data_IF_082846957895
#
_entry.id   IF_082846957895
#
_cell.length_a   1.000
_cell.length_b   1.000
_cell.length_c   1.000
_cell.angle_alpha   90.00
_cell.angle_beta   90.00
_cell.angle_gamma   90.00
#
_symmetry.space_group_name_H-M   'P 1'
#
loop_
_entity.id
_entity.type
_entity.pdbx_description
1 polymer ?
#
# COMPACT_ATOMS: atom_id res chain seq x y z
N UNK A 1 2.50 -23.22 24.41
CA UNK A 1 2.26 -24.04 25.46
C UNK A 1 1.61 -23.38 26.64
N UNK A 2 2.33 -22.37 27.35
CA UNK A 2 2.37 -21.81 28.54
C UNK A 2 0.75 -21.15 28.64
N UNK A 3 0.15 -20.24 27.18
CA UNK A 3 -0.92 -19.65 27.47
C UNK A 3 -2.05 -20.63 27.25
N UNK A 4 -1.92 -21.90 26.16
CA UNK A 4 -2.73 -22.62 25.96
C UNK A 4 -3.29 -23.32 26.92
N UNK A 5 -2.20 -23.74 27.90
CA UNK A 5 -2.45 -24.66 29.23
C UNK A 5 -3.08 -23.43 30.02
N UNK A 6 -3.07 -22.32 30.30
CA UNK A 6 -4.02 -21.30 30.99
C UNK A 6 -5.19 -21.33 30.78
N UNK A 7 -5.17 -20.92 29.54
CA UNK A 7 -6.61 -20.98 28.59
C UNK A 7 -6.88 -21.93 27.92
N UNK A 8 -7.17 -23.72 28.10
CA UNK A 8 -7.44 -24.60 27.32
C UNK A 8 -8.14 -24.44 26.14
N UNK A 9 -9.79 -23.99 26.94
CA UNK A 9 -11.02 -23.75 26.21
C UNK A 9 -10.79 -22.63 25.03
N UNK A 10 -9.87 -21.87 24.70
CA UNK A 10 -9.84 -20.68 24.16
C UNK A 10 -9.09 -21.67 22.70
N UNK A 11 -8.11 -22.76 23.21
CA UNK A 11 -7.85 -23.25 22.25
C UNK A 11 -8.60 -24.76 21.81
N UNK A 12 -10.03 -25.12 21.46
CA UNK A 12 -10.60 -25.90 21.95
C UNK A 12 -10.53 -27.39 22.65
N UNK A 13 -10.03 -27.01 23.57
CA UNK A 13 -8.93 -28.21 24.53
C UNK A 13 -9.77 -28.02 26.13
N UNK A 14 -9.93 -29.25 26.40
CA UNK A 14 -10.62 -29.71 27.78
C UNK A 14 -10.23 -29.11 29.10
N UNK A 15 -11.23 -27.85 29.54
CA UNK A 15 -10.44 -26.69 30.44
C UNK A 15 -10.61 -27.16 31.95
N UNK A 16 -10.77 -28.34 32.19
CA UNK A 16 -11.00 -29.10 33.60
C UNK A 16 -10.03 -30.18 33.56
N UNK A 17 -8.63 -30.25 33.03
CA UNK A 17 -7.83 -31.19 33.25
C UNK A 17 -6.20 -30.73 32.79
N UNK A 18 -5.60 -31.77 33.43
CA UNK A 18 -4.43 -31.44 33.57
C UNK A 18 -3.51 -31.98 31.55
N UNK A 19 -3.33 -31.17 31.05
CA UNK A 19 -3.23 -31.31 29.76
C UNK A 19 -1.73 -31.89 29.39
N UNK A 20 -0.54 -31.57 30.57
CA UNK A 20 0.71 -31.82 30.60
C UNK A 20 0.31 -32.97 30.79
N UNK A 21 0.13 -33.94 32.02
CA UNK A 21 -0.04 -34.77 33.33
C UNK A 21 -1.03 -36.19 32.69
N UNK A 22 -1.81 -35.65 31.53
CA UNK A 22 -2.87 -36.84 30.81
C UNK A 22 -2.94 -36.55 29.49
N UNK A 23 -2.88 -38.04 29.09
CA UNK A 23 -2.69 -37.80 27.33
C UNK A 23 -4.04 -39.27 27.06
N UNK A 24 -4.26 -39.60 25.56
CA UNK A 24 -5.47 -40.33 25.13
C UNK A 24 -5.00 -41.35 25.69
N UNK A 25 -3.79 -41.90 25.05
CA UNK A 25 -3.33 -43.96 24.98
C UNK A 25 -3.19 -44.00 26.29
N UNK A 26 -2.64 -42.88 27.23
CA UNK A 26 -2.09 -43.33 28.78
C UNK A 26 -0.38 -44.32 28.61
N UNK A 27 0.20 -44.36 27.73
CA UNK A 27 2.01 -44.65 27.02
C UNK A 27 2.43 -43.27 27.58
N UNK A 28 3.27 -43.61 28.96
CA UNK A 28 3.95 -42.69 29.48
C UNK A 28 3.36 -41.33 30.30
N UNK A 29 2.45 -41.40 30.08
CA UNK A 29 1.49 -40.60 30.75
C UNK A 29 -0.06 -40.69 31.57
N UNK A 30 -0.47 -40.37 32.57
CA UNK A 30 -2.09 -41.05 32.91
C UNK A 30 -2.89 -40.89 31.34
N UNK A 31 -3.67 -41.54 31.46
CA UNK A 31 -4.77 -41.65 30.68
C UNK A 31 -5.84 -40.61 31.24
N UNK A 32 -6.47 -39.91 30.31
CA UNK A 32 -7.33 -38.95 30.73
C UNK A 32 -8.61 -39.86 31.39
N UNK A 33 -9.44 -39.33 32.03
CA UNK A 33 -10.54 -40.14 32.28
C UNK A 33 -11.80 -40.52 31.97
N UNK A 34 -11.92 -39.22 31.11
CA UNK A 34 -13.08 -38.61 30.21
C UNK A 34 -13.15 -38.68 28.86
N UNK A 35 -11.66 -38.09 28.38
CA UNK A 35 -11.58 -38.05 26.87
C UNK A 35 -10.28 -39.02 26.23
N UNK A 36 -10.00 -39.97 27.24
CA UNK A 36 -8.70 -40.89 27.04
C UNK A 36 -9.35 -42.15 25.89
N UNK A 37 -8.59 -43.04 25.45
CA UNK A 37 -9.14 -43.97 24.82
C UNK A 37 -10.08 -45.15 25.49
N UNK A 38 -10.15 -45.13 26.64
CA UNK A 38 -11.18 -45.86 27.61
C UNK A 38 -11.71 -45.19 28.62
N UNK A 39 -11.85 -43.56 28.38
CA UNK A 39 -12.50 -42.89 28.54
C UNK A 39 -13.93 -42.78 28.69
N UNK A 40 -15.23 -42.00 29.52
CA UNK A 40 -16.17 -42.24 29.47
C UNK A 40 -16.43 -41.46 27.95
N UNK A 41 -15.72 -40.29 27.42
CA UNK A 41 -16.58 -39.67 26.13
C UNK A 41 -15.04 -39.58 25.12
N UNK A 42 -14.54 -40.80 24.72
CA UNK A 42 -13.37 -40.77 24.09
C UNK A 42 -12.92 -39.70 22.83
N UNK A 43 -12.55 -38.96 22.73
CA UNK A 43 -12.05 -37.75 21.96
C UNK A 43 -10.47 -37.18 22.42
N UNK A 44 -9.95 -37.23 21.58
CA UNK A 44 -8.44 -37.17 21.35
C UNK A 44 -8.33 -35.31 20.54
N UNK A 45 -9.03 -34.95 20.11
CA UNK A 45 -9.05 -33.71 20.00
C UNK A 45 -9.28 -32.60 21.67
N UNK A 46 -9.83 -33.10 21.90
CA UNK A 46 -9.93 -32.29 23.62
C UNK A 46 -8.49 -32.51 24.48
N UNK A 47 -7.59 -33.42 24.21
CA UNK A 47 -6.36 -33.41 24.75
C UNK A 47 -5.36 -32.76 23.81
N UNK A 48 -3.96 -32.40 24.49
CA UNK A 48 -2.74 -31.85 23.95
C UNK A 48 -2.12 -33.04 23.01
N UNK A 49 -2.00 -33.88 24.21
CA UNK A 49 -0.71 -35.04 23.94
C UNK A 49 -2.39 -36.50 23.48
N UNK A 50 -1.64 -37.33 22.55
CA UNK A 50 -1.79 -38.81 22.81
C UNK A 50 -1.26 -39.60 24.10
N UNK A 51 0.31 -39.45 23.88
CA UNK A 51 1.26 -39.87 24.95
C UNK A 51 2.10 -38.92 25.78
N UNK A 52 3.28 -39.64 26.07
CA UNK A 52 4.45 -38.48 26.36
C UNK A 52 5.00 -37.84 25.78
N UNK A 53 4.96 -38.36 24.53
CA UNK A 53 5.77 -37.17 23.01
C UNK A 53 5.03 -37.21 21.85
N UNK A 54 4.06 -37.19 21.99
CA UNK A 54 3.10 -37.24 20.27
C UNK A 54 2.23 -36.42 20.72
N UNK A 55 1.94 -35.25 20.38
CA UNK A 55 0.99 -34.12 20.16
C UNK A 55 -0.35 -34.74 19.85
N UNK A 56 -1.66 -34.19 20.10
CA UNK A 56 -3.03 -35.07 19.44
C UNK A 56 -2.70 -33.89 17.60
N UNK A 57 -3.83 -34.51 16.72
CA UNK A 57 -4.09 -33.74 15.99
C UNK A 57 -4.20 -32.00 16.36
N UNK A 58 -5.24 -31.83 17.40
CA UNK A 58 -5.00 -30.20 17.80
C UNK A 58 -3.84 -29.95 18.49
N UNK A 59 -2.88 -30.51 18.96
CA UNK A 59 -2.06 -29.91 19.12
C UNK A 59 -1.24 -29.64 17.99
N UNK A 60 -0.87 -30.65 17.19
CA UNK A 60 -0.38 -30.21 15.90
C UNK A 60 -0.70 -28.94 15.49
N UNK A 61 -2.10 -29.53 15.01
CA UNK A 61 -2.51 -27.81 14.20
C UNK A 61 -1.99 -26.46 15.05
N UNK A 62 -1.82 -26.49 16.68
CA UNK A 62 -1.95 -25.36 17.22
C UNK A 62 -0.21 -25.33 17.34
N UNK A 63 0.45 -26.63 16.98
CA UNK A 63 1.97 -25.81 16.62
C UNK A 63 2.01 -25.23 15.33
N UNK A 64 1.79 -25.67 14.35
CA UNK A 64 1.30 -25.46 13.09
C UNK A 64 0.82 -23.60 12.48
N UNK A 65 -0.45 -24.25 13.31
CA UNK A 65 -0.80 -22.21 13.62
C UNK A 65 0.15 -21.46 14.00
N UNK A 66 1.00 -21.32 14.79
CA UNK A 66 1.70 -20.62 15.83
C UNK A 66 3.04 -20.26 14.80
N UNK A 67 3.54 -21.33 14.36
CA UNK A 67 4.87 -21.48 13.08
C UNK A 67 4.25 -20.33 12.14
N UNK A 68 3.04 -20.66 11.68
CA UNK A 68 2.68 -19.82 10.72
C UNK A 68 2.50 -18.53 10.80
N UNK A 69 1.98 -18.59 12.17
CA UNK A 69 1.65 -17.13 12.38
C UNK A 69 2.74 -15.99 12.07
N UNK A 70 3.68 -16.61 12.45
CA UNK A 70 5.26 -16.05 12.80
C UNK A 70 5.66 -15.51 10.70
N UNK A 71 5.94 -17.22 10.38
CA UNK A 71 6.43 -17.05 8.94
C UNK A 71 5.64 -16.36 8.09
N UNK A 72 4.23 -15.97 8.23
CA UNK A 72 3.82 -15.65 6.89
C UNK A 72 3.59 -13.97 7.84
N UNK A 73 4.53 -13.33 9.12
CA UNK A 73 3.96 -12.07 9.59
C UNK A 73 4.90 -11.24 8.17
N UNK A 74 5.76 -11.05 7.73
CA UNK A 74 6.19 -10.48 6.54
C UNK A 74 5.49 -10.65 5.35
N UNK A 75 4.90 -11.34 5.10
CA UNK A 75 4.20 -11.43 3.90
C UNK A 75 2.84 -10.28 4.01
N UNK A 76 2.78 -9.87 5.35
CA UNK A 76 1.46 -8.90 5.31
C UNK A 76 2.43 -7.57 5.53
N UNK A 77 3.32 -7.73 6.21
CA UNK A 77 4.27 -6.64 6.87
C UNK A 77 4.71 -6.07 5.77
N UNK A 78 5.08 -6.52 4.88
CA UNK A 78 6.05 -5.61 3.82
C UNK A 78 5.03 -5.17 3.11
N UNK A 79 3.88 -5.31 2.83
CA UNK A 79 2.76 -4.60 2.77
C UNK A 79 2.83 -2.81 2.88
N UNK A 80 3.14 -2.83 3.75
CA UNK A 80 2.90 -1.55 4.38
C UNK A 80 3.76 -0.44 3.92
N UNK A 81 4.78 -0.26 3.62
CA UNK A 81 5.53 1.00 2.66
C UNK A 81 5.28 1.03 0.98
N UNK A 82 4.55 -0.14 0.82
CA UNK A 82 3.70 -0.17 -0.63
C UNK A 82 2.36 0.11 -0.68
N UNK A 83 1.59 0.16 1.17
CA UNK A 83 0.56 1.09 0.68
C UNK A 83 1.00 2.77 1.12
N UNK A 84 2.26 3.11 1.37
CA UNK A 84 2.66 4.40 1.24
C UNK A 84 3.23 4.76 -0.44
N UNK A 85 4.05 3.89 -1.07
CA UNK A 85 4.50 3.91 -2.15
C UNK A 85 2.93 4.49 -3.44
N UNK A 86 1.92 3.34 -3.09
CA UNK A 86 0.76 3.70 -3.46
C UNK A 86 -0.20 5.00 -3.53
N UNK A 87 -0.34 5.32 -2.11
CA UNK A 87 -0.97 6.97 -2.03
C UNK A 87 0.47 8.09 -2.38
N UNK A 88 1.05 7.59 -2.52
CA UNK A 88 2.34 8.78 -3.19
C UNK A 88 1.84 8.65 -4.73
N UNK A 89 1.87 7.50 -5.48
CA UNK A 89 1.95 7.41 -7.08
C UNK A 89 0.45 8.33 -7.57
N UNK A 90 -0.62 7.64 -6.66
CA UNK A 90 -2.29 8.25 -6.53
C UNK A 90 -1.91 9.94 -6.63
N UNK A 91 -1.14 10.60 -5.04
CA UNK A 91 -1.25 11.68 -5.29
C UNK A 91 -0.48 12.21 -6.40
N UNK A 92 0.87 11.57 -7.18
CA UNK A 92 1.40 12.44 -8.60
C UNK A 92 0.72 12.21 -9.28
N UNK A 93 0.01 11.22 -9.62
CA UNK A 93 -0.99 10.80 -11.16
C UNK A 93 -1.89 12.35 -10.65
N UNK A 94 -2.57 12.46 -9.94
CA UNK A 94 -3.20 13.40 -9.62
C UNK A 94 -3.04 14.95 -10.09
N UNK A 95 -1.45 14.64 -9.55
CA UNK A 95 -0.75 16.59 -10.11
C UNK A 95 -0.38 16.19 -11.26
N UNK A 96 -0.46 14.83 -11.71
CA UNK A 96 -0.22 15.17 -13.59
C UNK A 96 -1.24 15.28 -13.84
N UNK A 97 -2.37 14.27 -13.86
CA UNK A 97 -3.80 15.00 -14.53
C UNK A 97 -4.10 16.52 -14.64
N UNK A 98 -3.82 17.29 -13.33
CA UNK A 98 -4.15 18.63 -13.22
C UNK A 98 -2.96 19.45 -14.44
N UNK A 99 -1.63 19.02 -14.41
CA UNK A 99 -0.92 19.75 -15.41
C UNK A 99 -1.14 19.21 -16.78
N UNK A 100 -1.79 18.33 -17.13
CA UNK A 100 -2.37 18.10 -18.83
C UNK A 100 -3.25 19.03 -19.03
N UNK A 101 -4.56 19.00 -18.03
CA UNK A 101 -5.49 19.48 -17.63
C UNK A 101 -5.25 21.48 -18.27
N UNK A 102 -3.97 21.58 -17.95
CA UNK A 102 -3.58 23.02 -17.68
C UNK A 102 -2.58 22.96 -19.11
N UNK A 103 -2.56 22.10 -19.99
CA UNK A 103 -1.75 22.16 -21.40
C UNK A 103 -2.35 23.19 -22.07
N UNK A 104 -1.81 24.05 -22.58
CA UNK A 104 -2.44 25.22 -23.41
C UNK A 104 -3.49 25.99 -22.89
N UNK A 105 -3.59 26.22 -21.84
CA UNK A 105 -4.61 26.90 -20.96
C UNK A 105 -4.37 27.62 -20.18
N UNK A 106 -2.77 27.24 -19.63
CA UNK A 106 -2.36 28.33 -18.83
C UNK A 106 -2.53 29.18 -18.40
N UNK A 107 -2.78 29.69 -16.91
CA UNK A 107 -3.45 31.05 -16.46
C UNK A 107 -2.69 32.58 -17.39
N UNK A 108 -2.89 33.75 -17.22
CA UNK A 108 -1.73 34.46 -17.62
C UNK A 108 -1.02 34.54 -16.78
N UNK A 109 0.50 35.28 -17.42
CA UNK A 109 1.76 35.68 -17.24
C UNK A 109 1.40 36.66 -16.07
N UNK A 110 2.03 35.76 -14.82
CA UNK A 110 2.02 36.93 -13.58
C UNK A 110 0.47 36.48 -12.59
N UNK A 111 -0.19 35.61 -12.96
CA UNK A 111 -1.59 34.74 -12.30
C UNK A 111 -1.19 33.97 -11.68
N UNK A 112 -2.07 33.86 -10.46
CA UNK A 112 -2.25 32.24 -10.05
C UNK A 112 -3.58 31.40 -10.23
N UNK A 113 -3.24 30.25 -10.24
CA UNK A 113 -4.33 29.28 -10.77
C UNK A 113 -4.13 28.08 -8.85
N UNK A 114 -5.46 28.22 -8.63
CA UNK A 114 -5.54 27.84 -7.30
C UNK A 114 -6.63 26.12 -7.80
N UNK A 115 -6.50 25.05 -7.01
CA UNK A 115 -7.35 23.86 -7.23
C UNK A 115 -7.36 23.24 -5.93
N UNK A 116 -8.77 22.55 -6.41
CA UNK A 116 -9.20 22.03 -4.88
C UNK A 116 -9.96 20.54 -5.16
N UNK A 117 -8.99 19.37 -5.32
CA UNK A 117 -9.84 17.82 -5.41
C UNK A 117 -10.02 16.96 -4.51
N UNK A 118 -10.31 15.99 -5.10
CA UNK A 118 -10.76 15.10 -4.23
C UNK A 118 -11.02 13.45 -4.93
N UNK A 119 -11.03 12.30 -4.66
CA UNK A 119 -11.12 11.26 -5.29
C UNK A 119 -10.75 9.98 -4.20
N UNK A 120 -10.90 8.67 -4.99
CA UNK A 120 -10.59 7.55 -4.41
C UNK A 120 -9.21 6.65 -5.23
N UNK A 121 -8.67 5.45 -4.28
CA UNK A 121 -7.76 4.91 -4.95
C UNK A 121 -8.23 3.39 -4.26
N UNK A 122 -7.55 2.76 -5.10
CA UNK A 122 -7.11 1.03 -4.99
C UNK A 122 -6.15 0.59 -4.82
N UNK A 123 -5.68 -0.21 -4.08
CA UNK A 123 -4.51 -0.95 -4.34
C UNK A 123 -5.21 -3.04 -4.23
N UNK A 124 -4.57 -3.51 -5.38
CA UNK A 124 -4.36 -4.78 -5.16
C UNK A 124 -3.37 -5.82 -5.13
N UNK A 125 -2.85 -6.53 -4.92
CA UNK A 125 -1.84 -7.30 -4.72
C UNK A 125 -2.51 -9.00 -4.49
N UNK A 126 -1.82 -9.49 -5.63
CA UNK A 126 -1.99 -10.50 -5.84
C UNK A 126 -0.76 -11.73 -4.76
N UNK A 127 -0.93 -12.67 -4.34
CA UNK A 127 -0.01 -13.42 -3.62
C UNK A 127 1.15 -14.02 -4.20
N UNK A 128 2.24 -13.71 -3.65
CA UNK A 128 3.75 -14.39 -4.03
C UNK A 128 3.76 -15.22 -3.55
N UNK A 129 5.30 -15.94 -3.67
CA UNK A 129 5.88 -16.98 -2.52
C UNK A 129 6.12 -16.75 -0.93
N UNK A 130 6.59 -15.48 -0.80
CA UNK A 130 6.75 -14.92 0.27
C UNK A 130 5.92 -13.45 0.84
N UNK A 131 4.88 -13.24 -0.11
CA UNK A 131 3.60 -12.14 0.28
C UNK A 131 2.73 -12.70 0.16
N UNK A 132 1.73 -12.18 0.69
CA UNK A 132 0.10 -12.13 0.66
C UNK A 132 -0.56 -11.85 -0.25
N UNK A 133 -1.66 -12.28 -0.77
CA UNK A 133 -2.80 -11.18 -1.47
C UNK A 133 -3.34 -10.34 -0.50
N UNK A 134 -3.84 -9.15 -0.82
CA UNK A 134 -4.09 -8.44 -0.17
C UNK A 134 -4.99 -6.94 -1.40
N UNK A 135 -5.97 -6.56 -0.97
CA UNK A 135 -6.64 -5.11 -1.70
C UNK A 135 -7.30 -4.50 -0.60
N UNK A 136 -7.49 -2.98 -1.02
CA UNK A 136 -8.20 -1.84 -0.43
C UNK A 136 -8.56 -0.83 -1.12
N UNK A 137 -9.67 0.53 -0.46
CA UNK A 137 -10.18 1.35 -1.24
C UNK A 137 -9.25 2.30 -0.09
N UNK A 138 -9.03 3.47 -0.62
CA UNK A 138 -8.97 4.52 0.40
C UNK A 138 -9.78 5.84 -0.43
N UNK A 139 -9.40 7.12 0.06
CA UNK A 139 -10.21 8.27 -0.60
C UNK A 139 -8.77 9.27 0.03
N UNK A 140 -9.00 10.50 -0.81
CA UNK A 140 -8.11 11.80 -1.10
C UNK A 140 -9.11 13.10 -1.13
N UNK A 141 -8.41 14.22 0.17
CA UNK A 141 -8.33 15.10 -1.25
C UNK A 141 -6.99 15.97 -1.26
N UNK A 142 -7.17 16.56 -2.10
CA UNK A 142 -5.93 17.32 -2.57
C UNK A 142 -6.30 18.81 -2.66
N UNK A 143 -5.24 19.63 -2.93
CA UNK A 143 -5.56 21.08 -2.91
C UNK A 143 -3.70 21.55 -3.63
N UNK A 144 -3.74 22.77 -4.16
CA UNK A 144 -2.64 23.18 -4.99
C UNK A 144 -2.64 24.65 -5.53
N UNK A 145 -1.49 25.36 -5.97
CA UNK A 145 -1.43 26.19 -6.80
C UNK A 145 -0.43 26.60 -7.45
N UNK A 146 -0.28 27.15 -8.71
CA UNK A 146 0.68 27.52 -9.75
C UNK A 146 0.83 28.92 -9.87
N UNK A 147 1.98 29.38 -10.25
CA UNK A 147 2.10 30.69 -10.34
C UNK A 147 2.88 30.90 -11.77
N UNK A 148 1.96 31.47 -12.97
CA UNK A 148 2.88 31.58 -14.07
C UNK A 148 3.75 32.97 -14.03
N UNK A 149 5.05 32.44 -14.53
CA UNK A 149 6.01 33.48 -14.23
C UNK A 149 7.04 33.72 -15.47
N UNK A 150 6.47 32.85 -16.50
CA UNK A 150 7.13 33.72 -18.13
C UNK A 150 6.12 33.13 -18.83
N UNK A 151 6.03 33.28 -20.34
CA UNK A 151 5.39 32.48 -20.95
C UNK A 151 5.85 30.79 -21.19
N UNK A 152 7.10 30.15 -20.51
CA UNK A 152 7.72 29.03 -20.80
C UNK A 152 7.71 28.38 -19.37
N UNK A 153 7.59 29.48 -18.16
CA UNK A 153 7.66 28.61 -16.82
C UNK A 153 6.11 28.72 -16.11
N UNK A 154 6.15 27.56 -14.87
CA UNK A 154 5.22 27.77 -14.34
C UNK A 154 5.81 26.71 -13.40
N UNK A 155 5.56 27.53 -11.65
CA UNK A 155 6.09 26.68 -10.62
C UNK A 155 4.69 27.02 -9.54
N UNK A 156 4.65 25.91 -8.83
CA UNK A 156 4.11 25.73 -7.57
C UNK A 156 4.05 24.85 -6.50
N UNK A 157 2.72 24.94 -5.61
CA UNK A 157 3.31 23.66 -4.19
C UNK A 157 1.59 23.10 -4.24
N UNK A 158 1.75 21.96 -4.36
CA UNK A 158 0.57 21.13 -3.60
C UNK A 158 0.53 20.55 -2.21
N UNK A 159 -0.57 19.85 -1.83
CA UNK A 159 -0.68 18.93 -0.83
C UNK A 159 -1.69 17.97 -1.13
N UNK A 160 -1.65 17.23 -0.57
CA UNK A 160 -2.21 15.84 -0.14
C UNK A 160 -2.62 14.94 1.28
N UNK A 161 -3.95 14.52 1.20
CA UNK A 161 -4.03 13.76 2.26
C UNK A 161 -4.85 12.72 2.05
N UNK A 162 -4.17 11.24 1.94
CA UNK A 162 -4.46 9.95 1.67
C UNK A 162 -4.96 9.79 2.47
N UNK A 163 -6.09 8.63 2.58
CA UNK A 163 -6.39 7.76 4.24
C UNK A 163 -6.27 6.21 2.83
N UNK A 164 -5.60 5.05 3.36
CA UNK A 164 -5.43 4.15 2.51
C UNK A 164 -6.00 2.47 3.68
N UNK A 165 -6.88 1.80 2.89
CA UNK A 165 -6.88 0.48 3.73
C UNK A 165 -6.60 -0.46 3.18
N UNK A 166 -5.89 -1.80 3.67
CA UNK A 166 -5.37 -2.98 3.03
C UNK A 166 -6.05 -4.41 3.84
N UNK A 167 -6.84 -4.86 3.19
CA UNK A 167 -7.03 -6.50 4.11
C UNK A 167 -6.06 -7.19 3.42
N UNK A 168 -5.22 -8.12 3.92
CA UNK A 168 -4.58 -9.18 3.79
C UNK A 168 -4.36 -10.47 4.25
N UNK A 169 -3.62 -11.01 3.56
CA UNK A 169 -3.37 -12.69 4.07
C UNK A 169 -4.99 -13.15 4.10
N UNK A 170 -5.02 -14.56 5.08
CA UNK A 170 -5.66 -15.71 4.64
C UNK A 170 -6.92 -15.56 6.01
N UNK A 171 -6.76 -14.55 6.80
CA UNK A 171 -7.59 -14.12 7.19
C UNK A 171 -7.96 -12.54 7.79
N UNK A 172 -7.75 -11.79 6.57
CA UNK A 172 -8.18 -10.72 6.23
C UNK A 172 -7.46 -9.96 7.44
N UNK A 173 -6.02 -9.86 7.71
CA UNK A 173 -5.38 -8.87 8.27
C UNK A 173 -5.86 -7.44 7.82
N UNK A 174 -6.42 -6.54 8.52
CA UNK A 174 -6.78 -5.12 7.66
C UNK A 174 -5.47 -3.97 9.08
N UNK A 175 -5.02 -3.26 7.81
CA UNK A 175 -4.28 -2.04 7.91
C UNK A 175 -4.45 -0.50 7.06
N UNK A 176 -4.54 -0.17 8.05
CA UNK A 176 -4.48 1.28 7.52
C UNK A 176 -3.94 2.68 8.00
N UNK A 177 -3.89 2.93 7.17
CA UNK A 177 -2.42 4.69 7.24
C UNK A 177 -3.27 5.68 6.13
N UNK A 178 -2.73 7.22 6.86
CA UNK A 178 -2.86 7.99 6.49
C UNK A 178 -1.89 8.45 6.39
N UNK A 179 -1.37 9.06 4.71
CA UNK A 179 -0.13 10.00 4.37
C UNK A 179 -0.57 11.27 4.08
N UNK A 180 0.35 12.20 4.79
CA UNK A 180 0.08 14.05 4.42
C UNK A 180 0.83 14.16 4.10
N UNK A 181 0.61 14.63 2.44
CA UNK A 181 2.41 15.04 1.68
C UNK A 181 1.80 16.38 1.23
N UNK A 182 3.20 17.11 0.61
CA UNK A 182 3.39 18.23 0.54
C UNK A 182 4.15 18.37 -0.88
N UNK A 183 4.01 18.84 -1.88
CA UNK A 183 4.83 18.93 -3.18
C UNK A 183 5.22 20.66 -3.36
N UNK A 184 6.48 20.50 -3.97
CA UNK A 184 6.98 22.00 -4.96
C UNK A 184 7.33 21.12 -6.40
N UNK A 185 6.44 22.09 -7.30
CA UNK A 185 6.61 21.52 -8.48
C UNK A 185 7.60 22.51 -9.55
N UNK A 186 7.53 22.45 -10.61
CA UNK A 186 8.22 23.42 -11.90
C UNK A 186 6.95 22.98 -13.21
N UNK A 187 6.59 23.37 -14.07
CA UNK A 187 6.61 23.30 -15.28
C UNK A 187 7.22 24.06 -16.42
N UNK A 188 7.94 23.44 -17.74
CA UNK A 188 8.41 24.29 -18.46
C UNK A 188 7.48 23.81 -20.13
N UNK A 189 7.28 25.25 -20.47
CA UNK A 189 6.60 24.43 -22.21
C UNK A 189 6.84 25.65 -23.02
N UNK A 190 8.16 25.48 -23.85
CA UNK A 190 8.30 26.30 -25.03
C UNK A 190 8.41 25.53 -26.46
N UNK A 191 8.11 25.82 -27.51
CA UNK A 191 7.96 25.73 -28.56
C UNK A 191 7.61 24.31 -28.69
N UNK A 192 7.85 23.13 -28.67
CA UNK A 192 7.25 21.61 -28.87
C UNK A 192 7.53 20.93 -27.41
N UNK A 193 8.84 21.93 -26.91
CA UNK A 193 9.22 20.76 -25.70
C UNK A 193 8.58 21.05 -24.05
N UNK A 194 7.76 20.28 -23.61
CA UNK A 194 7.76 20.20 -22.36
C UNK A 194 8.83 19.32 -21.12
N UNK A 195 8.36 20.19 -19.78
CA UNK A 195 8.85 19.13 -18.68
C UNK A 195 8.07 19.63 -17.83
N UNK A 196 8.03 18.66 -16.91
CA UNK A 196 7.38 18.84 -15.16
C UNK A 196 8.90 18.12 -14.61
N UNK A 197 8.56 18.80 -13.19
CA UNK A 197 9.49 18.48 -12.12
C UNK A 197 8.91 18.35 -11.10
N UNK A 198 8.88 17.39 -9.64
CA UNK A 198 8.44 17.85 -8.59
C UNK A 198 8.94 17.27 -7.53
N UNK A 199 9.23 18.08 -5.96
CA UNK A 199 9.77 17.27 -5.11
C UNK A 199 8.88 16.87 -4.18
N UNK A 200 8.81 15.83 -3.24
CA UNK A 200 7.47 15.59 -2.61
C UNK A 200 7.96 15.18 -1.30
N UNK A 201 7.78 15.17 -0.29
CA UNK A 201 8.07 15.20 1.33
C UNK A 201 6.43 14.72 1.69
N UNK A 202 6.60 13.63 2.87
CA UNK A 202 5.42 12.99 3.49
C UNK A 202 5.61 12.43 4.24
N UNK A 203 4.39 12.79 5.14
CA UNK A 203 4.71 11.67 6.60
C UNK A 203 2.92 10.59 6.60
N UNK A 204 3.49 9.44 7.09
CA UNK A 204 2.79 8.46 7.43
C UNK A 204 2.31 8.08 8.67
N UNK A 205 0.67 8.12 9.19
CA UNK A 205 0.64 7.53 10.40
C UNK A 205 -0.27 5.98 9.87
N UNK A 206 0.48 5.34 10.41
CA UNK A 206 -0.09 4.04 10.62
C UNK A 206 -1.35 4.28 11.79
N UNK A 207 -2.23 4.05 11.83
CA UNK A 207 -2.88 4.58 13.10
C UNK A 207 -3.94 3.20 13.93
N UNK A 208 -4.02 1.80 12.99
CA UNK A 208 -4.55 0.87 13.18
C UNK A 208 -3.88 -0.34 12.09
N UNK A 209 -3.36 -1.06 13.08
CA UNK A 209 -2.23 -1.98 12.44
C UNK A 209 -3.08 -3.55 12.82
N UNK A 210 -3.80 -4.77 12.23
CA UNK A 210 -4.56 -5.55 13.01
C UNK A 210 -4.00 -6.94 12.13
N UNK A 211 -3.17 -7.84 12.64
CA UNK A 211 -2.80 -8.51 12.33
C UNK A 211 -3.38 -9.71 12.39
N UNK A 212 -3.85 -10.75 11.81
CA UNK A 212 -4.98 -11.91 11.63
C UNK A 212 -4.27 -13.16 11.18
N UNK A 213 -4.67 -14.04 12.36
CA UNK A 213 -4.57 -15.55 12.13
C UNK A 213 -5.30 -16.64 12.76
N UNK A 214 -5.40 -18.15 11.94
CA UNK A 214 -5.37 -19.15 12.63
C UNK A 214 -4.72 -19.72 14.27
N UNK A 215 -5.25 -19.90 15.06
CA UNK A 215 -4.35 -20.59 16.04
C UNK A 215 -5.66 -21.27 16.48
N UNK A 216 -5.46 -22.64 16.38
CA UNK A 216 -5.78 -24.18 17.03
C UNK A 216 -7.37 -23.84 16.09
N UNK A 217 -8.41 -24.01 16.98
CA UNK A 217 -9.86 -24.13 16.77
C UNK A 217 -10.46 -22.84 16.18
N UNK A 218 -9.19 -21.56 17.47
CA UNK A 218 -10.09 -20.29 16.59
C UNK A 218 -9.29 -19.08 15.56
N UNK A 219 -9.59 -17.90 16.08
CA UNK A 219 -8.45 -16.96 15.20
C UNK A 219 -8.10 -15.89 16.45
N UNK A 220 -7.17 -15.61 16.32
CA UNK A 220 -6.56 -14.62 17.01
C UNK A 220 -5.85 -12.91 15.98
N UNK A 221 -6.29 -11.82 16.91
CA UNK A 221 -5.28 -10.55 16.24
C UNK A 221 -4.09 -10.16 16.95
N UNK A 222 -3.45 -9.67 16.31
CA UNK A 222 -2.20 -8.85 17.33
C UNK A 222 -2.56 -7.65 16.68
N UNK A 223 -2.29 -6.48 17.24
CA UNK A 223 -2.44 -5.11 17.41
C UNK A 223 -1.32 -4.18 17.25
N UNK A 224 -1.08 -3.11 16.67
CA UNK A 224 -0.33 -2.09 16.99
C UNK A 224 -0.13 -0.69 15.95
N UNK A 225 0.59 0.33 15.96
CA UNK A 225 0.22 1.25 15.38
C UNK A 225 1.76 1.88 15.45
N UNK A 226 2.02 2.79 14.22
CA UNK A 226 3.82 3.09 13.90
C UNK A 226 3.41 4.21 12.73
N UNK A 227 4.76 4.78 13.01
CA UNK A 227 4.57 6.17 12.07
C UNK A 227 5.81 5.96 10.68
N UNK A 228 5.98 6.71 10.12
CA UNK A 228 6.48 6.84 9.01
C UNK A 228 6.96 8.09 8.05
N UNK A 229 7.73 7.84 7.13
CA UNK A 229 8.30 8.94 6.66
C UNK A 229 8.71 8.61 4.64
N UNK A 230 8.14 9.67 4.07
CA UNK A 230 8.60 9.45 2.91
C UNK A 230 8.88 10.79 2.08
N UNK A 231 10.09 10.81 1.07
CA UNK A 231 10.71 11.86 -0.03
C UNK A 231 10.13 11.36 -1.48
N UNK A 232 9.86 11.85 -2.20
CA UNK A 232 9.90 11.63 -4.00
C UNK A 232 10.67 12.54 -4.77
N UNK A 233 10.92 12.47 -5.55
CA UNK A 233 11.51 13.13 -7.14
C UNK A 233 10.79 12.42 -8.23
N UNK A 234 10.19 13.31 -9.07
CA UNK A 234 9.45 12.73 -10.28
C UNK A 234 9.74 14.23 -11.42
N UNK A 235 10.13 13.25 -12.87
CA UNK A 235 10.43 14.42 -13.90
C UNK A 235 9.85 13.71 -15.09
N UNK A 236 9.46 14.52 -16.07
CA UNK A 236 8.81 14.52 -17.12
C UNK A 236 9.52 14.95 -18.48
N UNK A 237 9.90 14.77 -19.53
CA UNK A 237 10.25 15.19 -20.71
C UNK A 237 10.03 14.55 -21.75
N UNK A 238 8.90 15.46 -22.50
CA UNK A 238 7.90 15.22 -23.77
C UNK A 238 8.08 16.29 -24.85
N UNK A 239 7.94 15.86 -25.76
CA UNK A 239 8.00 16.53 -27.27
C UNK A 239 7.07 16.46 -28.24
N UNK A 240 5.98 17.63 -28.40
CA UNK A 240 4.77 17.48 -29.19
C UNK A 240 4.88 17.52 -30.25
N UNK A 241 4.65 16.24 -31.05
CA UNK A 241 4.65 16.12 -32.82
C UNK A 241 3.83 16.68 -33.53
N UNK A 242 2.65 17.30 -33.01
CA UNK A 242 1.43 18.37 -33.66
C UNK A 242 2.26 18.90 -34.82
N UNK A 243 1.92 19.48 -36.33
CA UNK A 243 2.36 19.86 -37.06
C UNK A 243 2.29 21.24 -36.77
N UNK A 244 0.90 22.00 -35.84
CA UNK A 244 0.84 23.01 -35.77
C UNK A 244 0.30 23.54 -34.41
N UNK A 245 0.69 24.74 -33.69
CA UNK A 245 0.42 24.61 -32.04
C UNK A 245 -1.10 25.30 -32.07
N UNK A 246 -2.35 25.37 -32.84
CA UNK A 246 -2.70 25.56 -32.39
C UNK A 246 -4.26 24.31 -33.27
N UNK A 247 -3.34 23.42 -33.25
CA UNK A 247 -4.06 21.76 -33.35
C UNK A 247 -5.10 21.85 -32.94
N UNK A 248 -6.10 21.39 -32.86
CA UNK A 248 -7.41 20.04 -31.53
C UNK A 248 -6.42 19.08 -31.34
N UNK A 249 -5.71 18.63 -32.00
CA UNK A 249 -5.09 17.44 -31.64
C UNK A 249 -3.99 17.45 -30.81
N UNK A 250 -2.93 17.34 -29.59
CA UNK A 250 -1.67 17.17 -29.53
C UNK A 250 -1.25 15.62 -28.94
N UNK A 251 0.06 14.98 -29.53
CA UNK A 251 0.48 13.81 -29.41
C UNK A 251 1.74 13.82 -28.99
N UNK A 252 2.34 13.69 -27.76
CA UNK A 252 3.59 13.77 -27.00
C UNK A 252 4.37 12.53 -26.88
N UNK A 253 5.44 11.69 -27.28
CA UNK A 253 6.30 10.77 -26.62
C UNK A 253 7.01 11.24 -25.46
N UNK A 254 7.23 10.82 -24.72
CA UNK A 254 7.56 11.37 -23.51
C UNK A 254 8.49 10.52 -22.47
N UNK A 255 9.70 10.68 -21.87
CA UNK A 255 9.80 9.88 -20.84
C UNK A 255 9.93 9.85 -19.40
N UNK A 256 10.25 9.47 -18.58
CA UNK A 256 9.91 9.89 -16.87
C UNK A 256 11.14 9.17 -16.39
N UNK A 257 11.23 9.94 -14.91
CA UNK A 257 11.99 9.35 -13.69
C UNK A 257 11.41 9.63 -12.61
N UNK A 258 11.46 8.53 -12.00
CA UNK A 258 10.68 8.54 -10.49
C UNK A 258 11.62 7.64 -9.75
N UNK A 259 11.92 8.19 -8.25
CA UNK A 259 12.48 8.28 -7.85
C UNK A 259 11.36 8.94 -5.99
N UNK A 260 11.84 7.36 -5.32
CA UNK A 260 10.86 7.39 -4.19
C UNK A 260 11.54 6.94 -3.27
N UNK A 261 11.82 7.21 -1.66
CA UNK A 261 11.95 6.79 -0.67
C UNK A 261 10.87 6.38 0.42
N UNK A 262 10.93 5.20 1.22
CA UNK A 262 9.06 5.12 1.78
C UNK A 262 10.32 4.18 3.41
N UNK A 263 10.41 4.72 4.24
CA UNK A 263 10.59 4.37 5.77
C UNK A 263 9.31 4.23 6.56
N UNK A 264 9.25 2.96 7.56
CA UNK A 264 7.86 2.61 8.52
C UNK A 264 9.05 2.28 9.22
N UNK A 265 8.32 3.06 10.48
CA UNK A 265 9.22 2.99 12.12
C UNK A 265 8.85 1.64 12.00
N UNK A 266 10.03 0.65 13.05
CA UNK A 266 9.64 -0.04 13.61
C UNK A 266 8.54 -0.10 15.03
N UNK A 267 7.88 -1.24 15.17
CA UNK A 267 6.84 -1.03 15.98
C UNK A 267 6.60 -2.51 17.01
N UNK A 268 6.14 -2.52 18.29
CA UNK A 268 5.99 -3.72 19.03
C UNK A 268 4.33 -3.61 19.07
N UNK A 269 3.65 -5.16 18.59
CA UNK A 269 2.41 -5.46 18.77
C UNK A 269 2.33 -5.04 20.12
N UNK A 270 0.83 -4.95 20.39
CA UNK A 270 0.24 -4.24 21.69
C UNK A 270 -0.19 -5.50 22.40
N UNK A 271 0.43 -5.84 23.69
CA UNK A 271 -0.26 -7.12 24.87
C UNK A 271 1.57 -7.80 25.11
N UNK A 272 1.00 -8.96 26.35
CA UNK A 272 1.77 -10.03 26.52
C UNK A 272 1.13 -11.47 25.99
N UNK A 273 1.20 -11.14 24.88
CA UNK A 273 0.72 -12.50 23.88
C UNK A 273 1.73 -13.12 23.46
N UNK A 274 1.94 -14.89 23.45
CA UNK A 274 2.68 -15.69 23.28
C UNK A 274 3.23 -15.17 21.43
N UNK A 275 2.16 -14.64 21.01
CA UNK A 275 2.21 -14.24 19.21
C UNK A 275 2.51 -13.04 18.77
N UNK A 276 2.47 -11.88 20.10
CA UNK A 276 2.79 -10.68 19.47
C UNK A 276 4.34 -10.41 19.15
N UNK A 277 4.68 -9.83 18.16
CA UNK A 277 5.90 -9.40 17.60
C UNK A 277 6.62 -8.34 17.40
N UNK A 278 7.83 -8.01 17.71
CA UNK A 278 8.39 -6.72 17.47
C UNK A 278 9.49 -6.82 16.22
N UNK A 279 8.78 -5.16 15.50
CA UNK A 279 9.43 -5.53 14.03
C UNK A 279 10.56 -4.00 13.75
N UNK A 280 11.52 -4.73 13.42
CA UNK A 280 12.60 -2.81 13.19
C UNK A 280 11.87 -2.54 11.96
N UNK A 281 12.46 -1.44 11.68
CA UNK A 281 12.39 -0.72 10.24
C UNK A 281 12.54 -1.09 8.95
N UNK A 282 11.74 -0.48 8.37
CA UNK A 282 11.69 -1.06 7.31
C UNK A 282 11.82 0.28 6.00
N UNK A 283 12.59 -0.24 5.37
CA UNK A 283 13.06 0.88 4.17
C UNK A 283 12.65 0.17 2.72
N UNK A 284 11.97 1.03 2.20
CA UNK A 284 11.26 1.24 0.70
C UNK A 284 11.82 2.04 -0.30
N UNK A 285 12.99 1.59 -1.17
CA UNK A 285 13.24 2.66 -2.58
C UNK A 285 12.75 2.19 -3.82
N UNK A 286 12.29 2.97 -4.31
CA UNK A 286 11.63 2.75 -5.78
C UNK A 286 12.31 3.66 -6.62
N UNK A 287 12.90 3.09 -7.82
CA UNK A 287 13.51 3.72 -8.59
C UNK A 287 12.92 3.26 -10.37
N UNK A 288 11.81 4.19 -10.81
CA UNK A 288 11.79 4.43 -12.31
C UNK A 288 12.12 4.86 -13.16
N UNK A 289 11.89 3.95 -14.15
CA UNK A 289 12.25 5.03 -16.02
C UNK A 289 10.72 3.99 -16.81
N UNK A 290 10.54 5.19 -16.87
CA UNK A 290 9.38 5.28 -18.56
C UNK A 290 9.57 5.69 -19.29
N UNK A 291 8.90 5.05 -20.45
CA UNK A 291 8.45 5.85 -21.55
C UNK A 291 7.32 5.96 -22.10
N UNK A 292 6.30 6.68 -22.76
CA UNK A 292 4.88 6.47 -22.75
C UNK A 292 4.70 7.59 -23.89
N UNK A 293 3.31 7.74 -24.75
CA UNK A 293 2.77 8.84 -25.35
C UNK A 293 1.28 8.96 -24.30
N UNK A 294 1.63 10.82 -25.12
CA UNK A 294 0.42 11.62 -24.32
C UNK A 294 -0.20 12.36 -25.48
N UNK A 295 -1.86 12.04 -25.45
CA UNK A 295 -2.65 12.54 -26.34
C UNK A 295 -3.56 13.78 -25.80
N UNK A 296 -3.60 14.53 -26.51
CA UNK A 296 -4.58 15.21 -26.04
C UNK A 296 -5.73 15.58 -27.43
N UNK A 297 -7.15 16.29 -26.98
CA UNK A 297 -8.04 16.55 -28.34
C UNK A 297 -9.07 17.81 -27.14
N UNK A 298 -8.88 19.33 -28.18
CA UNK A 298 -9.66 19.98 -27.75
C UNK A 298 -11.00 19.82 -28.75
N UNK A 299 -12.45 19.81 -27.94
CA UNK A 299 -13.71 20.20 -28.31
C UNK A 299 -14.13 21.69 -28.18
N UNK A 300 -13.55 22.77 -29.12
CA UNK A 300 -13.98 24.24 -28.94
C UNK A 300 -12.73 24.62 -27.83
N UNK A 301 -12.87 25.19 -27.38
CA UNK A 301 -12.03 26.00 -26.43
C UNK A 301 -12.70 25.54 -25.30
N UNK A 302 -13.59 24.68 -24.73
CA UNK A 302 -13.94 24.47 -23.09
C UNK A 302 -13.63 23.53 -22.58
N UNK A 303 -13.78 22.32 -23.94
CA UNK A 303 -13.53 20.75 -23.30
C UNK A 303 -12.31 20.41 -23.96
N UNK A 304 -11.68 19.38 -22.79
CA UNK A 304 -10.60 19.13 -23.01
C UNK A 304 -10.63 17.08 -23.09
N UNK A 305 -10.27 16.60 -23.45
CA UNK A 305 -10.01 14.98 -23.38
C UNK A 305 -8.37 15.13 -23.83
N UNK A 306 -7.80 13.84 -22.26
CA UNK A 306 -6.52 13.70 -22.50
C UNK A 306 -6.60 12.07 -21.98
N UNK A 307 -5.23 11.79 -22.69
CA UNK A 307 -5.19 9.89 -22.11
C UNK A 307 -3.26 10.06 -22.41
N UNK A 308 -3.04 9.09 -21.43
CA UNK A 308 -1.51 8.62 -21.72
C UNK A 308 -1.56 7.37 -21.37
N UNK A 309 -0.55 6.69 -22.06
CA UNK A 309 0.30 5.36 -21.81
C UNK A 309 1.29 5.62 -21.75
N UNK A 310 2.24 4.71 -20.56
CA UNK A 310 3.32 4.45 -20.44
C UNK A 310 3.66 3.34 -20.02
N UNK A 311 4.68 2.59 -20.24
CA UNK A 311 5.50 1.28 -19.24
C UNK A 311 7.08 1.75 -18.80
N UNK A 312 6.79 1.53 -17.89
CA UNK A 312 7.79 1.97 -16.49
C UNK A 312 8.51 0.69 -15.94
N UNK A 313 9.69 0.92 -15.63
CA UNK A 313 10.53 -0.30 -15.00
C UNK A 313 11.18 -0.01 -13.93
N UNK A 314 10.84 -0.60 -12.86
CA UNK A 314 11.51 -0.75 -11.58
C UNK A 314 12.97 -1.00 -11.61
N UNK A 315 13.56 -0.51 -10.64
CA UNK A 315 15.09 -0.95 -11.25
C UNK A 315 15.50 -0.99 -9.22
N UNK A 316 14.57 -1.01 -8.17
CA UNK A 316 14.34 -1.86 -6.91
C UNK A 316 13.84 -2.51 -6.82
N UNK A 317 13.96 -3.81 -7.23
CA UNK A 317 13.30 -5.11 -7.41
C UNK A 317 13.75 -6.08 -6.43
N UNK A 318 14.26 -6.07 -5.77
CA UNK A 318 14.78 -7.01 -4.69
C UNK A 318 13.77 -7.32 -3.61
N UNK A 319 13.52 -8.40 -3.81
CA UNK A 319 12.55 -9.31 -2.33
C UNK A 319 13.08 -8.21 -1.16
N UNK A 320 12.18 -8.00 -0.50
CA UNK A 320 12.18 -6.93 0.41
C UNK A 320 11.81 -8.46 2.19
N UNK A 321 13.18 -7.94 2.44
CA UNK A 321 13.07 -8.55 4.13
C UNK A 321 12.52 -7.63 5.02
N UNK A 322 12.10 -9.18 6.41
CA UNK A 322 12.10 -8.00 7.78
C UNK A 322 12.59 -8.47 8.73
N UNK A 323 13.28 -7.80 9.84
CA UNK A 323 13.78 -8.48 10.97
C UNK A 323 12.70 -8.72 11.94
N UNK A 324 12.74 -9.42 12.65
CA UNK A 324 11.64 -9.36 13.72
C UNK A 324 12.30 -10.09 15.25
N UNK A 325 11.29 -10.32 16.08
CA UNK A 325 11.39 -11.08 17.86
C UNK A 325 10.29 -10.95 18.10
N UNK A 326 9.96 -12.57 18.78
CA UNK A 326 9.14 -12.10 19.79
C UNK A 326 8.70 -11.20 21.02
N UNK A 327 8.15 -10.86 20.79
CA UNK A 327 8.10 -9.48 22.38
C UNK A 327 8.54 -10.59 23.58
N UNK A 328 8.21 -11.69 23.96
CA UNK A 328 8.58 -12.80 24.58
C UNK A 328 10.39 -13.11 24.52
N UNK A 329 11.00 -12.84 23.65
CA UNK A 329 12.06 -13.14 23.59
C UNK A 329 12.91 -12.49 22.61
N UNK A 330 13.05 -11.10 22.96
CA UNK A 330 13.02 -9.79 22.41
C UNK A 330 14.43 -10.16 21.86
N UNK A 331 15.45 -10.57 22.77
CA UNK A 331 16.83 -11.09 22.14
C UNK A 331 17.49 -12.06 21.02
N UNK A 332 16.21 -12.84 20.33
CA UNK A 332 16.12 -13.75 19.34
C UNK A 332 15.47 -12.89 18.26
N UNK A 333 16.16 -11.92 17.60
CA UNK A 333 16.00 -11.66 16.46
C UNK A 333 16.14 -12.60 14.84
N UNK A 334 15.37 -12.51 14.15
CA UNK A 334 15.11 -13.24 12.40
C UNK A 334 14.66 -12.26 11.57
N UNK A 335 15.12 -12.72 11.17
CA UNK A 335 14.81 -11.91 9.43
C UNK A 335 14.32 -12.89 8.30
N UNK A 336 13.43 -12.26 7.75
CA UNK A 336 12.64 -13.41 6.96
C UNK A 336 12.16 -12.40 5.55
N UNK A 337 11.92 -13.13 4.47
CA UNK A 337 11.94 -12.63 3.46
C UNK A 337 10.06 -12.26 2.78
N UNK A 338 10.05 -11.02 2.16
CA UNK A 338 8.38 -10.75 2.34
C UNK A 338 8.39 -10.03 0.84
N UNK A 339 7.20 -9.29 0.68
CA UNK A 339 7.03 -8.79 -0.61
C UNK A 339 8.39 -8.35 -2.09
N UNK A 340 8.50 -8.58 -2.91
CA UNK A 340 8.87 -8.62 -3.95
C UNK A 340 8.28 -7.30 -5.22
N UNK A 341 8.96 -6.30 -5.32
CA UNK A 341 8.58 -5.24 -6.22
C UNK A 341 8.52 -5.76 -7.36
N UNK A 342 6.96 -4.86 -8.13
CA UNK A 342 7.23 -5.74 -9.73
C UNK A 342 7.90 -4.47 -10.31
N UNK A 343 9.08 -5.67 -11.24
CA UNK A 343 9.63 -5.11 -12.17
C UNK A 343 9.56 -4.43 -13.26
N UNK A 344 8.48 -4.52 -14.30
CA UNK A 344 7.31 -3.99 -15.15
C UNK A 344 5.96 -3.60 -14.70
N UNK A 345 6.04 -1.91 -15.41
CA UNK A 345 4.09 -1.74 -14.88
C UNK A 345 3.96 -1.52 -16.36
N UNK A 346 2.55 -1.32 -16.38
CA UNK A 346 2.21 -0.58 -17.85
C UNK A 346 0.94 0.46 -16.87
N UNK A 347 1.21 2.04 -17.68
CA UNK A 347 0.06 2.63 -16.60
C UNK A 347 -0.75 3.67 -17.74
N UNK A 348 -2.02 3.65 -17.59
CA UNK A 348 -3.14 4.47 -18.59
C UNK A 348 -3.57 5.21 -17.64
N UNK A 349 -3.75 6.62 -17.95
CA UNK A 349 -4.37 7.63 -17.80
C UNK A 349 -5.21 8.13 -18.73
N UNK A 350 -6.92 8.40 -18.38
CA UNK A 350 -7.65 9.29 -18.83
C UNK A 350 -8.61 10.18 -18.29
N UNK A 351 -8.56 11.66 -18.74
CA UNK A 351 -9.01 12.58 -18.01
C UNK A 351 -9.62 13.55 -18.96
N UNK A 352 -10.43 15.11 -18.18
CA UNK A 352 -11.09 15.68 -18.94
C UNK A 352 -10.79 16.85 -18.29
N UNK A 353 -11.13 18.25 -19.28
CA UNK A 353 -10.88 19.68 -18.56
C UNK A 353 -12.03 19.84 -19.21
N UNK A 354 -12.86 20.63 -18.29
CA UNK A 354 -14.18 21.65 -18.96
C UNK A 354 -14.60 22.79 -18.06
N UNK A 355 -14.25 23.79 -19.01
CA UNK A 355 -14.34 25.27 -18.24
C UNK A 355 -15.90 25.22 -18.15
N UNK A 356 -16.20 25.98 -16.80
CA UNK A 356 -17.56 26.29 -16.38
C UNK A 356 -17.61 27.96 -16.12
N UNK A 357 -16.82 28.60 -16.23
CA UNK A 357 -16.52 30.36 -16.26
C UNK A 357 -15.36 30.44 -16.84
N UNK A 358 -14.78 31.58 -17.29
CA UNK A 358 -13.59 32.48 -17.99
C UNK A 358 -12.38 31.76 -16.98
N UNK A 359 -12.90 31.88 -15.46
CA UNK A 359 -11.88 31.67 -14.67
C UNK A 359 -11.60 29.93 -14.12
N UNK A 360 -12.96 29.42 -14.15
CA UNK A 360 -13.26 27.93 -13.62
C UNK A 360 -13.47 27.22 -14.42
N UNK A 361 -12.96 26.09 -13.99
CA UNK A 361 -13.13 24.53 -14.39
C UNK A 361 -13.07 23.44 -13.71
N UNK A 362 -13.72 22.69 -13.47
CA UNK A 362 -13.79 21.27 -13.16
C UNK A 362 -12.85 20.22 -14.31
N UNK A 363 -12.38 19.22 -13.56
CA UNK A 363 -10.98 18.45 -13.92
C UNK A 363 -11.56 17.16 -13.39
N UNK A 364 -11.26 16.08 -14.00
CA UNK A 364 -11.56 15.03 -13.79
C UNK A 364 -10.34 13.84 -14.54
N UNK A 365 -9.79 13.02 -13.76
CA UNK A 365 -8.38 12.00 -14.16
C UNK A 365 -8.86 10.63 -13.37
N UNK A 366 -8.79 9.43 -14.12
CA UNK A 366 -8.86 8.15 -14.14
C UNK A 366 -7.24 7.76 -14.53
N UNK A 367 -6.67 6.76 -13.35
CA UNK A 367 -5.49 5.85 -13.79
C UNK A 367 -5.47 4.89 -13.29
N UNK A 368 -4.94 4.08 -14.11
CA UNK A 368 -4.56 2.62 -14.22
C UNK A 368 -3.04 2.10 -14.19
N UNK A 369 -2.52 1.23 -13.50
CA UNK A 369 -1.41 0.49 -13.31
C UNK A 369 -1.40 -0.91 -12.68
N UNK A 370 -0.48 -1.70 -13.79
CA UNK A 370 -0.77 -3.44 -13.90
C UNK A 370 0.79 -3.69 -13.93
N UNK A 371 1.12 -4.25 -12.98
CA UNK A 371 2.38 -5.48 -12.61
C UNK A 371 1.81 -6.40 -12.93
N UNK A 372 2.56 -7.41 -12.82
CA UNK A 372 2.57 -8.85 -12.71
C UNK A 372 1.13 -9.43 -11.92
N UNK A 373 1.88 -8.80 -10.31
CA UNK A 373 0.72 -9.36 -9.49
C UNK A 373 0.34 -8.12 -8.77
N UNK A 374 0.68 -6.92 -9.08
CA UNK A 374 -0.54 -5.76 -8.65
C UNK A 374 -0.60 -5.20 -9.46
N UNK A 375 -2.51 -4.15 -9.27
CA UNK A 375 -2.88 -3.50 -9.84
C UNK A 375 -3.10 -2.04 -8.85
N UNK A 376 -2.54 -1.00 -9.58
CA UNK A 376 -3.31 0.33 -9.07
C UNK A 376 -4.23 0.98 -9.75
N UNK A 377 -5.38 1.71 -8.77
CA UNK A 377 -6.42 2.32 -9.77
C UNK A 377 -6.71 3.74 -8.70
N UNK A 378 -6.82 4.90 -9.44
CA UNK A 378 -7.02 6.29 -8.71
C UNK A 378 -7.97 7.04 -9.61
N UNK A 379 -9.06 7.41 -9.12
CA UNK A 379 -10.09 8.83 -9.90
C UNK A 379 -9.96 9.91 -8.98
N UNK A 380 -10.09 10.92 -9.44
CA UNK A 380 -9.98 12.17 -9.11
C UNK A 380 -10.90 13.00 -9.56
N UNK A 381 -11.67 14.34 -9.31
CA UNK A 381 -12.14 15.19 -9.87
C UNK A 381 -12.10 16.23 -8.88
N UNK A 382 -11.63 17.70 -9.25
CA UNK A 382 -10.97 18.92 -9.08
C UNK A 382 -12.12 20.06 -9.64
N UNK A 383 -11.88 21.07 -9.27
CA UNK A 383 -12.14 22.49 -9.43
C UNK A 383 -11.04 23.42 -9.74
N UNK A 384 -10.75 24.01 -10.47
CA UNK A 384 -9.25 25.09 -10.35
C UNK A 384 -9.91 26.41 -10.92
N UNK A 385 -9.16 27.57 -10.29
CA UNK A 385 -9.80 28.50 -10.37
C UNK A 385 -8.55 29.66 -10.64
N UNK A 386 -8.29 30.58 -11.58
CA UNK A 386 -7.76 31.30 -11.97
C UNK A 386 -7.55 33.05 -10.93
N UNK A 387 -6.66 33.64 -10.69
CA UNK A 387 -6.95 34.88 -9.52
C UNK A 387 -5.77 35.62 -9.57
#
# INVERSE_FOLDING_TARGET
>A
LKEGMANPASFGLAADQNLIGTCFSGNGCTMNPTYGINGSTPDPSKLLFNDSVHPTITGQRLIADYTYSLLSAPWELTLLPEMAHGTLRAYQDELRSQWQADWENWQNVGQWRGFVGGGGQRLDFDSQDSAASGDGNGYNLTLGGSYRIDEAWRAGVAAGFYRQKLEAGAKDSDYRMNSYMASAFVQYQENRWWADAALTGGYLDYDDLKRKFALGGGERSEKGDTNGHLWAFSARLGYDIAQQADSPWHLSPFVSADYARVEVDGYSEKGASATALDYDDQKRSSKRLGAGLQGKYAFGSDTQLFAEYAHEREYEDDTQDLTMSLNSLPGNRFTLEGYTPQDHLNRVSLGFSQKLAPELSLRGGYNWRKGEDDTQQSVSLALSLDF
#
